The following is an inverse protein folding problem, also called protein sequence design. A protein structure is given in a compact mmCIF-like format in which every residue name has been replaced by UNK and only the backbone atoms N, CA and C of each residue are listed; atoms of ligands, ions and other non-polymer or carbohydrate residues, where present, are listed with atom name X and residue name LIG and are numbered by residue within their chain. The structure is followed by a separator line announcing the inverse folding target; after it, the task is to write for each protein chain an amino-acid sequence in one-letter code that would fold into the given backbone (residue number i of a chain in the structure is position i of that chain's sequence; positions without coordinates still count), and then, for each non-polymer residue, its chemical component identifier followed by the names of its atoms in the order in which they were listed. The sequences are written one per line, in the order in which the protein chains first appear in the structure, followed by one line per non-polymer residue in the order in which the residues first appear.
data_IF_906096048159
#
_entry.id   IF_906096048159
#
_cell.length_a   1.000
_cell.length_b   1.000
_cell.length_c   1.000
_cell.angle_alpha   90.00
_cell.angle_beta   90.00
_cell.angle_gamma   90.00
#
_symmetry.space_group_name_H-M   'P 1'
#
loop_
_entity.id
_entity.type
_entity.pdbx_description
1 polymer ?
#
# COMPACT_ATOMS: atom_id res chain seq x y z
N UNK A 1 1.64 -17.32 -11.96
CA UNK A 1 1.75 -16.04 -10.69
C UNK A 1 2.18 -16.51 -9.84
N UNK A 2 3.61 -15.90 -9.19
CA UNK A 2 3.98 -16.44 -7.97
C UNK A 2 3.04 -15.96 -7.12
N UNK A 3 2.94 -16.86 -6.12
CA UNK A 3 2.37 -16.08 -4.43
C UNK A 3 2.76 -14.65 -3.84
N UNK A 4 2.36 -14.04 -4.21
CA UNK A 4 2.57 -12.91 -2.98
C UNK A 4 1.91 -12.45 -2.14
N UNK A 5 0.89 -13.41 -1.47
CA UNK A 5 0.25 -13.21 -0.59
C UNK A 5 1.28 -13.53 0.63
N UNK A 6 0.95 -12.49 1.70
CA UNK A 6 1.87 -11.99 3.07
C UNK A 6 3.16 -11.30 2.50
N UNK A 7 2.58 -10.77 1.23
CA UNK A 7 4.25 -9.52 1.21
C UNK A 7 3.56 -7.78 1.10
N UNK A 8 4.78 -7.39 1.14
CA UNK A 8 4.70 -5.79 1.04
C UNK A 8 5.02 -5.46 -0.16
N UNK A 9 4.44 -4.30 -0.43
CA UNK A 9 4.52 -3.93 -1.96
C UNK A 9 3.95 -2.73 -2.32
N UNK A 10 4.51 -1.82 -3.47
CA UNK A 10 3.61 -0.73 -3.87
C UNK A 10 3.52 -0.58 -5.16
N UNK A 11 2.16 0.23 -5.51
CA UNK A 11 1.13 -0.24 -6.40
C UNK A 11 1.10 1.44 -7.26
N UNK A 12 2.47 1.58 -8.11
CA UNK A 12 2.48 3.02 -8.96
C UNK A 12 1.64 3.33 -9.67
N UNK A 13 0.25 3.44 -9.53
CA UNK A 13 -0.58 3.39 -10.63
C UNK A 13 -0.93 4.84 -11.02
N UNK A 14 -0.86 5.36 -12.30
CA UNK A 14 -1.40 6.78 -12.98
C UNK A 14 -2.25 5.88 -14.28
N UNK A 15 -3.03 7.39 -14.16
CA UNK A 15 -4.20 7.38 -15.01
C UNK A 15 -3.82 6.66 -16.61
N UNK A 16 -2.47 7.04 -17.12
CA UNK A 16 -1.94 6.39 -18.63
C UNK A 16 -1.46 4.96 -18.22
N UNK A 17 -1.56 4.24 -17.00
CA UNK A 17 -1.06 3.01 -17.19
C UNK A 17 -2.27 2.54 -17.41
N UNK A 18 -3.79 2.49 -17.78
CA UNK A 18 -5.22 2.25 -17.98
C UNK A 18 -5.64 1.47 -16.16
N UNK A 19 -7.14 2.12 -16.74
CA UNK A 19 -8.45 2.12 -15.87
C UNK A 19 -8.19 0.56 -15.00
N UNK A 20 -8.26 -0.70 -16.55
CA UNK A 20 -8.18 -2.29 -16.23
C UNK A 20 -7.70 -2.72 -15.30
N UNK A 21 -6.38 -2.05 -15.14
CA UNK A 21 -5.85 -2.75 -13.96
C UNK A 21 -6.37 -2.74 -12.73
N UNK A 22 -7.43 -2.09 -12.22
CA UNK A 22 -8.17 -1.99 -10.86
C UNK A 22 -8.87 -2.33 -11.24
N UNK A 23 -9.55 -3.63 -10.33
CA UNK A 23 -11.03 -4.14 -10.43
C UNK A 23 -12.25 -2.77 -10.03
N UNK A 24 -13.28 -3.29 -11.49
CA UNK A 24 -13.84 -2.10 -11.63
C UNK A 24 -15.27 -1.34 -10.26
N UNK A 25 -15.49 -2.55 -9.15
CA UNK A 25 -16.00 -2.02 -8.14
C UNK A 25 -15.25 -0.97 -7.08
N UNK A 26 -13.97 -1.39 -7.26
CA UNK A 26 -12.86 -0.72 -6.33
C UNK A 26 -12.55 0.73 -7.18
N UNK A 27 -12.27 0.82 -8.71
CA UNK A 27 -11.66 2.25 -9.63
C UNK A 27 -12.17 3.10 -9.34
N UNK A 28 -13.34 3.52 -8.17
CA UNK A 28 -13.76 5.37 -8.03
C UNK A 28 -12.79 5.49 -7.13
N UNK A 29 -13.44 4.30 -5.41
CA UNK A 29 -12.30 4.77 -4.60
C UNK A 29 -11.43 4.86 -4.66
N UNK A 30 -10.47 3.64 -5.45
CA UNK A 30 -8.90 3.74 -6.07
C UNK A 30 -8.26 5.20 -6.28
N UNK A 31 -9.14 5.55 -7.43
CA UNK A 31 -8.58 6.99 -8.27
C UNK A 31 -8.87 8.08 -6.41
N UNK A 32 -9.70 8.27 -6.21
CA UNK A 32 -10.04 9.00 -5.30
C UNK A 32 -8.52 9.06 -3.78
N UNK A 33 -8.21 8.13 -3.78
CA UNK A 33 -6.92 7.80 -2.83
C UNK A 33 -6.01 7.92 -3.28
N UNK A 34 -5.44 6.90 -4.72
CA UNK A 34 -4.05 7.58 -4.58
C UNK A 34 -4.06 8.22 -6.25
N UNK A 35 -4.83 9.16 -6.68
CA UNK A 35 -4.90 9.68 -7.84
C UNK A 35 -3.45 10.59 -8.01
N UNK A 36 -2.95 10.83 -6.57
CA UNK A 36 -2.08 11.90 -6.57
C UNK A 36 -0.52 11.29 -5.43
N UNK A 37 -1.09 9.96 -5.20
CA UNK A 37 -0.15 9.76 -4.01
C UNK A 37 0.99 8.54 -4.50
N UNK A 38 2.19 8.76 -4.64
CA UNK A 38 3.26 7.65 -5.32
C UNK A 38 3.85 7.20 -3.74
N UNK A 39 4.28 5.88 -4.00
CA UNK A 39 4.60 5.13 -3.00
C UNK A 39 4.50 4.90 -1.85
N UNK A 40 2.87 4.43 -1.85
CA UNK A 40 2.20 4.02 -1.14
C UNK A 40 2.21 2.60 -0.60
N UNK A 41 1.68 1.89 0.44
CA UNK A 41 2.68 1.16 0.98
C UNK A 41 1.37 -0.13 1.16
N UNK A 42 1.17 -1.09 0.63
CA UNK A 42 0.34 -2.33 0.39
C UNK A 42 0.31 -3.58 1.30
N UNK A 43 -0.27 -4.19 1.94
CA UNK A 43 0.00 -5.51 2.37
C UNK A 43 -0.72 -6.41 1.28
N UNK A 44 -0.44 -7.51 0.58
CA UNK A 44 -0.87 -8.20 -0.30
C UNK A 44 -1.95 -9.56 0.73
N UNK A 45 -2.86 -9.31 0.72
CA UNK A 45 -3.74 -9.99 1.89
C UNK A 45 -4.00 -11.05 1.35
N UNK A 46 -4.11 -11.07 -0.35
CA UNK A 46 -5.03 -12.47 -0.72
C UNK A 46 -4.67 -12.35 -2.21
N UNK A 47 -4.83 -13.38 -3.28
CA UNK A 47 -5.06 -13.51 -4.54
C UNK A 47 -6.44 -14.17 -4.85
N UNK A 48 -7.24 -13.04 -5.69
CA UNK A 48 -8.86 -14.00 -5.93
C UNK A 48 -8.73 -13.76 -7.65
N UNK A 49 -8.60 -15.31 -8.00
CA UNK A 49 -8.76 -15.13 -9.53
C UNK A 49 -7.58 -14.73 -10.26
N UNK A 50 -7.27 -12.97 -11.13
CA UNK A 50 -6.62 -12.59 -11.56
C UNK A 50 -6.04 -11.68 -10.99
N UNK A 51 -6.65 -11.29 -9.23
CA UNK A 51 -6.20 -9.95 -8.99
C UNK A 51 -5.72 -10.24 -7.35
N UNK A 52 -4.63 -9.07 -7.63
CA UNK A 52 -4.07 -8.97 -5.88
C UNK A 52 -4.87 -8.65 -5.16
N UNK A 53 -5.44 -9.26 -3.59
CA UNK A 53 -6.00 -8.01 -2.71
C UNK A 53 -4.89 -7.27 -2.14
N UNK A 54 -4.83 -6.05 -2.16
CA UNK A 54 -4.36 -5.13 -1.54
C UNK A 54 -4.91 -4.26 -0.57
N UNK A 55 -4.43 -4.86 0.88
CA UNK A 55 -4.67 -3.78 2.12
C UNK A 55 -3.74 -2.48 2.02
N UNK A 56 -4.77 -1.15 2.19
CA UNK A 56 -4.53 -0.26 2.57
C UNK A 56 -5.09 0.04 3.63
N UNK A 57 -4.27 0.44 5.00
CA UNK A 57 -4.88 0.68 6.13
C UNK A 57 -6.22 -0.32 6.03
N UNK A 58 -7.56 -0.05 6.64
CA UNK A 58 -8.75 -0.57 7.10
C UNK A 58 -9.35 -1.31 5.40
N UNK A 59 -8.87 -0.23 4.57
CA UNK A 59 -9.72 -0.75 2.90
C UNK A 59 -8.69 -1.60 1.61
N UNK A 60 -9.80 -2.40 1.33
CA UNK A 60 -9.54 -3.49 0.47
C UNK A 60 -9.60 -3.11 -1.02
N UNK A 61 -8.43 -3.41 -1.92
CA UNK A 61 -8.29 -2.82 -3.31
C UNK A 61 -8.12 -4.30 -4.05
N UNK A 62 -8.84 -4.72 -4.82
CA UNK A 62 -8.10 -5.50 -6.42
C UNK A 62 -8.07 -5.05 -7.48
N UNK A 63 -6.46 -5.27 -7.74
CA UNK A 63 -5.85 -4.96 -8.78
C UNK A 63 -5.15 -6.39 -9.44
N UNK A 64 -4.62 -5.65 -10.93
CA UNK A 64 -4.06 -6.41 -10.99
C UNK A 64 -2.16 -6.84 -10.95
N UNK A 65 -1.44 -8.18 -11.25
CA UNK A 65 -0.39 -7.94 -10.69
C UNK A 65 0.58 -6.94 -11.60
N UNK A 66 0.36 -6.63 -12.49
CA UNK A 66 1.12 -5.52 -13.35
C UNK A 66 2.30 -4.68 -13.18
N UNK A 67 1.12 -3.68 -12.31
CA UNK A 67 2.57 -2.95 -11.22
C UNK A 67 2.85 -3.26 -9.54
N UNK A 68 2.39 -4.05 -9.53
CA UNK A 68 3.14 -4.48 -7.56
C UNK A 68 4.63 -4.57 -7.83
N UNK A 69 5.17 -4.20 -6.85
CA UNK A 69 6.33 -3.75 -6.83
C UNK A 69 6.71 -4.59 -5.41
N UNK A 70 7.51 -5.76 -4.95
CA UNK A 70 7.60 -5.88 -3.84
C UNK A 70 8.51 -5.08 -2.71
N UNK A 71 8.20 -4.79 -1.79
CA UNK A 71 9.26 -3.63 -0.34
C UNK A 71 9.83 -4.58 0.51
N UNK A 72 10.77 -4.51 1.09
CA UNK A 72 10.73 -4.85 2.22
C UNK A 72 9.53 -4.80 3.57
N UNK A 73 9.09 -5.63 4.39
CA UNK A 73 8.25 -5.31 5.00
C UNK A 73 8.65 -3.99 5.96
N UNK A 74 7.57 -2.89 6.64
CA UNK A 74 7.78 -2.41 6.82
C UNK A 74 7.90 -2.61 8.53
N UNK A 75 9.04 -1.75 9.45
CA UNK A 75 8.70 -2.06 10.99
C UNK A 75 7.33 -1.68 11.51
N UNK A 76 6.68 -1.09 11.02
CA UNK A 76 5.16 -0.64 12.18
C UNK A 76 4.12 -1.04 10.96
N UNK A 77 3.04 -0.92 11.51
CA UNK A 77 1.84 -1.32 10.38
C UNK A 77 1.08 -0.35 11.26
N UNK A 78 -0.19 0.33 10.19
CA UNK A 78 -1.08 1.21 10.55
C UNK A 78 -1.91 0.77 11.30
N UNK A 79 -1.96 1.86 11.57
CA UNK A 79 -2.80 1.95 13.27
C UNK A 79 -1.88 1.26 14.46
N UNK A 80 -0.87 1.12 14.39
CA UNK A 80 0.31 0.98 15.74
C UNK A 80 0.94 2.15 16.29
N UNK A 81 0.44 2.00 17.92
CA UNK A 81 0.94 3.70 18.80
C UNK A 81 1.92 3.14 19.25
N UNK A 82 3.16 4.14 19.09
CA UNK A 82 4.39 5.10 18.97
C UNK A 82 4.29 6.00 20.01
N UNK A 83 5.18 5.81 20.73
CA UNK A 83 6.18 7.05 21.71
C UNK A 83 7.51 7.83 20.69
N UNK A 84 7.00 8.70 20.84
CA UNK A 84 8.25 9.69 19.92
C UNK A 84 9.01 9.82 21.04
N UNK A 85 10.92 9.69 20.58
CA UNK A 85 12.16 9.56 21.51
C UNK A 85 12.28 10.70 22.24
N UNK A 86 11.92 11.72 21.54
CA UNK A 86 11.81 13.36 21.80
C UNK A 86 10.62 13.93 22.42
N UNK A 87 9.88 13.24 22.70
CA UNK A 87 8.44 13.69 22.88
C UNK A 87 7.56 12.17 23.65
N UNK A 88 8.23 11.60 24.70
CA UNK A 88 7.54 10.32 25.29
C UNK A 88 6.62 10.60 25.98
N UNK A 89 5.66 11.55 25.92
CA UNK A 89 4.29 11.44 26.65
C UNK A 89 3.55 12.06 25.88
N UNK A 90 4.37 11.69 23.97
CA UNK A 90 3.13 11.84 22.48
C UNK A 90 2.94 10.43 22.75
N UNK A 91 1.74 9.95 22.22
CA UNK A 91 1.55 8.57 22.04
C UNK A 91 0.84 9.31 20.77
N UNK A 92 1.77 8.63 19.29
CA UNK A 92 1.36 8.78 17.62
C UNK A 92 0.57 7.42 17.53
N UNK A 93 0.39 7.61 16.45
CA UNK A 93 -0.42 6.49 15.44
C UNK A 93 0.11 6.39 14.23
N UNK A 94 -0.01 5.14 13.76
CA UNK A 94 0.83 5.26 12.21
C UNK A 94 -0.21 5.64 11.80
N UNK A 95 -0.26 6.15 10.20
CA UNK A 95 -1.50 7.08 9.95
C UNK A 95 -1.01 6.50 8.28
N UNK A 96 0.04 6.95 7.96
CA UNK A 96 0.47 6.38 6.28
C UNK A 96 1.77 5.92 6.54
N UNK A 97 1.98 4.57 5.59
CA UNK A 97 3.21 4.56 4.94
C UNK A 97 3.58 4.71 3.64
N UNK A 98 4.99 5.43 3.45
CA UNK A 98 5.21 5.54 1.90
C UNK A 98 6.20 5.36 1.72
N UNK A 99 6.49 4.17 1.18
CA UNK A 99 7.97 4.02 0.37
C UNK A 99 8.87 5.16 -0.28
N UNK A 100 9.90 5.27 0.41
CA UNK A 100 11.16 5.55 -0.26
C UNK A 100 12.51 5.43 -1.36
N UNK A 101 11.81 5.68 -2.56
CA UNK A 101 12.38 4.45 -3.41
C UNK A 101 13.87 4.89 -3.61
N UNK A 102 14.50 6.19 -3.43
CA UNK A 102 16.01 6.36 -2.92
C UNK A 102 16.71 5.43 -1.85
N UNK A 103 16.11 5.45 -0.85
CA UNK A 103 16.46 5.25 0.04
C UNK A 103 16.22 3.50 0.95
N UNK A 104 15.40 3.13 -0.07
CA UNK A 104 14.91 1.81 -0.12
C UNK A 104 14.60 1.43 1.29
N UNK A 105 13.87 2.33 2.25
CA UNK A 105 12.76 2.27 2.83
C UNK A 105 11.74 3.10 3.64
N UNK A 106 10.87 2.42 4.20
CA UNK A 106 9.57 2.77 4.86
C UNK A 106 9.64 4.62 5.19
N UNK A 107 8.78 5.74 5.41
CA UNK A 107 8.40 6.48 6.05
C UNK A 107 6.92 6.34 6.58
N UNK A 108 7.01 7.35 7.46
CA UNK A 108 6.05 7.07 8.59
C UNK A 108 5.03 8.63 8.88
#
# INVERSE_FOLDING_TARGET
MNDLTGTWGVYPWFYEDGEDLIHPLDLCRFKERFLYSGGKVFFCKDIVEKYLVLKYKDELFRVKPDLYNRVKMPTFDYGDYLKLKDRPEAICVVNDIVWHFKEDAPKY
#
